data_IF_456207438180
#
_entry.id   IF_456207438180
#
_cell.length_a   1.000
_cell.length_b   1.000
_cell.length_c   1.000
_cell.angle_alpha   90.00
_cell.angle_beta   90.00
_cell.angle_gamma   90.00
#
_symmetry.space_group_name_H-M   'P 1'
#
loop_
_entity.id
_entity.type
_entity.pdbx_description
1 polymer ?
#
# COMPACT_ATOMS: atom_id res chain seq x y z
N UNK A 1 -10.96 12.77 -8.38
CA UNK A 1 -11.06 13.00 -6.99
C UNK A 1 -9.41 13.18 -6.82
N UNK A 2 -8.99 14.10 -6.21
CA UNK A 2 -7.45 14.02 -6.07
C UNK A 2 -7.56 14.05 -4.26
N UNK A 3 -6.55 13.15 -3.74
CA UNK A 3 -6.00 13.31 -2.87
C UNK A 3 -5.00 13.85 -2.19
N UNK A 4 -4.00 13.69 -3.06
CA UNK A 4 -2.71 14.69 -2.66
C UNK A 4 -2.14 14.55 -4.14
N UNK A 5 -1.14 16.05 -3.69
CA UNK A 5 0.11 15.72 -4.86
C UNK A 5 1.35 16.16 -4.20
N UNK A 6 2.26 15.84 -4.81
CA UNK A 6 3.60 15.53 -4.70
C UNK A 6 4.56 16.43 -6.17
N UNK A 7 5.84 16.59 -5.33
CA UNK A 7 6.42 17.01 -6.49
C UNK A 7 6.12 16.61 -8.15
N UNK A 8 6.47 15.16 -8.05
CA UNK A 8 6.20 14.07 -9.26
C UNK A 8 4.91 13.30 -9.65
N UNK A 9 3.88 13.56 -8.01
CA UNK A 9 2.93 12.22 -8.14
C UNK A 9 1.71 12.76 -8.05
N UNK A 10 0.91 12.06 -8.63
CA UNK A 10 -1.02 12.57 -7.88
C UNK A 10 -1.24 11.27 -7.44
N UNK A 11 -1.66 11.48 -6.55
CA UNK A 11 -2.83 10.57 -5.95
C UNK A 11 -4.37 10.56 -5.72
N UNK A 12 -4.94 10.10 -6.55
CA UNK A 12 -6.18 9.96 -6.90
C UNK A 12 -7.34 8.78 -6.83
N UNK A 13 -8.12 9.19 -6.72
CA UNK A 13 -9.33 8.18 -7.12
C UNK A 13 -9.14 7.14 -8.76
N UNK A 14 -9.35 6.39 -8.51
CA UNK A 14 -9.36 5.63 -10.27
C UNK A 14 -10.85 6.15 -11.41
N UNK A 15 -9.90 6.19 -12.25
CA UNK A 15 -10.82 6.73 -13.70
C UNK A 15 -10.86 5.02 -14.33
N UNK A 16 -11.54 5.10 -15.05
CA UNK A 16 -12.17 4.04 -16.01
C UNK A 16 -11.23 3.55 -16.79
N UNK A 17 -10.57 4.38 -16.88
CA UNK A 17 -8.86 4.89 -18.32
C UNK A 17 -7.71 3.65 -17.62
N UNK A 18 -7.73 3.46 -15.79
CA UNK A 18 -6.64 3.06 -15.39
C UNK A 18 -6.63 1.42 -15.32
N UNK A 19 -7.77 0.70 -15.54
CA UNK A 19 -8.47 -0.32 -15.66
C UNK A 19 -7.58 -1.76 -15.69
N UNK A 20 -6.95 -1.26 -17.09
CA UNK A 20 -5.79 -1.91 -18.09
C UNK A 20 -4.55 -1.76 -17.16
N UNK A 21 -4.25 -0.69 -16.87
CA UNK A 21 -2.86 -0.85 -15.69
C UNK A 21 -3.04 -2.11 -14.71
N UNK A 22 -4.21 -1.47 -13.79
CA UNK A 22 -4.58 -2.08 -12.58
C UNK A 22 -4.97 -4.06 -13.27
N UNK A 23 -5.40 -4.37 -14.13
CA UNK A 23 -4.96 -5.40 -14.38
C UNK A 23 -3.84 -6.11 -14.57
N UNK A 24 -2.90 -5.31 -15.94
CA UNK A 24 -1.26 -5.67 -15.73
C UNK A 24 -0.78 -6.44 -14.07
N UNK A 25 -0.71 -5.07 -13.54
CA UNK A 25 0.23 -4.96 -12.21
C UNK A 25 -0.52 -6.10 -11.50
N UNK A 26 -1.95 -6.52 -11.67
CA UNK A 26 -2.35 -7.78 -10.70
C UNK A 26 -2.24 -9.28 -11.53
N UNK A 27 -1.65 -9.17 -12.43
CA UNK A 27 -1.40 -10.36 -13.12
C UNK A 27 -0.27 -10.71 -13.50
N UNK A 28 0.77 -9.72 -13.42
CA UNK A 28 2.24 -9.53 -13.54
C UNK A 28 3.12 -10.49 -12.73
N UNK A 29 4.01 -11.64 -12.77
CA UNK A 29 4.49 -12.66 -12.24
C UNK A 29 5.39 -12.09 -10.80
N UNK A 30 5.75 -10.67 -11.82
CA UNK A 30 6.89 -10.01 -10.83
C UNK A 30 6.74 -9.14 -10.27
N UNK A 31 5.72 -8.19 -10.49
CA UNK A 31 4.70 -7.45 -9.10
C UNK A 31 4.22 -8.49 -8.30
N UNK A 32 3.49 -9.75 -8.79
CA UNK A 32 2.69 -10.28 -7.38
C UNK A 32 3.59 -11.82 -7.15
N UNK A 33 4.96 -11.25 -7.14
CA UNK A 33 6.36 -12.35 -6.62
C UNK A 33 5.84 -13.23 -5.34
N UNK A 34 5.47 -11.83 -4.34
CA UNK A 34 4.96 -12.25 -3.01
C UNK A 34 3.66 -12.38 -2.73
N UNK A 35 2.65 -12.53 -3.38
CA UNK A 35 1.35 -12.54 -3.74
C UNK A 35 0.82 -14.71 -4.07
N UNK A 36 0.10 -14.83 -3.49
CA UNK A 36 0.13 -16.44 -3.10
C UNK A 36 -0.95 -16.72 -4.89
N UNK A 37 -1.49 -15.71 -5.25
CA UNK A 37 -2.56 -15.58 -6.07
C UNK A 37 -1.65 -14.74 -7.47
N UNK A 38 -1.98 -15.00 -8.59
CA UNK A 38 -2.71 -13.66 -9.58
C UNK A 38 -3.98 -13.47 -9.77
N UNK A 39 -4.39 -12.37 -10.84
CA UNK A 39 -5.71 -12.06 -10.90
C UNK A 39 -5.59 -12.17 -12.77
N UNK A 40 -6.41 -13.21 -12.71
CA UNK A 40 -7.26 -12.36 -14.16
C UNK A 40 -7.89 -10.91 -14.54
N UNK A 41 -8.32 -10.98 -15.44
CA UNK A 41 -9.04 -9.74 -16.03
C UNK A 41 -10.05 -9.69 -15.06
N UNK A 42 -11.14 -10.48 -15.30
CA UNK A 42 -12.29 -10.64 -14.48
C UNK A 42 -12.07 -10.18 -13.48
N UNK A 43 -11.68 -11.15 -12.21
CA UNK A 43 -11.10 -10.90 -11.01
C UNK A 43 -10.16 -9.60 -10.69
N UNK A 44 -9.64 -8.72 -11.30
CA UNK A 44 -8.79 -7.55 -11.72
C UNK A 44 -10.48 -6.25 -11.53
N UNK A 45 -11.12 -6.91 -12.89
CA UNK A 45 -11.90 -5.76 -12.67
C UNK A 45 -13.00 -5.62 -11.20
N UNK A 46 -13.17 -6.47 -10.91
CA UNK A 46 -13.91 -6.66 -9.49
C UNK A 46 -13.83 -6.25 -8.29
N UNK A 47 -12.03 -6.58 -8.25
CA UNK A 47 -11.26 -5.73 -7.24
C UNK A 47 -11.04 -4.05 -7.48
N UNK A 48 -10.77 -3.67 -8.49
CA UNK A 48 -11.02 -2.25 -9.30
C UNK A 48 -12.58 -1.50 -8.54
N UNK A 49 -13.38 -2.57 -9.05
CA UNK A 49 -14.56 -1.49 -8.61
C UNK A 49 -14.91 -1.34 -6.75
N UNK A 50 -14.74 -2.84 -5.96
CA UNK A 50 -14.78 -2.90 -4.85
C UNK A 50 -13.62 -2.04 -4.26
N UNK A 51 -12.87 -1.75 -4.71
CA UNK A 51 -11.76 -0.81 -3.89
C UNK A 51 -12.54 0.90 -4.69
N UNK A 52 -12.37 0.88 -5.41
CA UNK A 52 -13.76 2.35 -5.80
C UNK A 52 -14.77 2.65 -4.70
N UNK A 53 -15.43 1.76 -4.85
CA UNK A 53 -17.03 1.56 -3.61
C UNK A 53 -16.34 2.18 -2.22
N UNK A 54 -14.90 1.13 -1.77
CA UNK A 54 -14.44 1.35 -0.59
C UNK A 54 -14.12 2.41 -0.18
N UNK A 55 -13.05 3.40 -1.39
CA UNK A 55 -12.77 4.67 -1.41
C UNK A 55 -13.92 5.62 -1.15
N UNK A 56 -15.01 5.14 -2.00
CA UNK A 56 -16.50 6.16 -1.48
C UNK A 56 -17.35 6.33 -0.74
N UNK A 57 -17.38 5.22 0.11
CA UNK A 57 -17.82 4.87 1.23
C UNK A 57 -17.42 5.27 2.92
N UNK A 58 -15.55 4.67 2.58
CA UNK A 58 -15.36 5.35 4.01
C UNK A 58 -13.91 6.29 3.73
N UNK A 59 -13.64 6.95 2.34
CA UNK A 59 -12.49 7.79 2.47
C UNK A 59 -11.22 7.09 2.65
N UNK A 60 -11.18 5.15 3.03
CA UNK A 60 -9.64 5.07 2.89
C UNK A 60 -9.66 3.56 1.60
N UNK A 61 -8.71 3.40 1.10
CA UNK A 61 -8.59 2.59 -0.14
C UNK A 61 -6.96 2.59 -0.52
N UNK A 62 -6.90 1.85 -1.74
CA UNK A 62 -5.92 1.89 -2.46
C UNK A 62 -6.23 2.84 -3.50
N UNK A 63 -5.71 4.06 -3.29
CA UNK A 63 -5.43 4.79 -4.68
C UNK A 63 -4.76 4.69 -5.82
N UNK A 64 -5.01 5.00 -7.08
CA UNK A 64 -4.55 5.65 -7.94
C UNK A 64 -3.10 6.50 -8.39
N UNK A 65 -1.98 5.91 -8.19
CA UNK A 65 -0.69 6.36 -8.33
C UNK A 65 -0.96 7.06 -9.67
N UNK A 66 -0.58 8.25 -10.25
CA UNK A 66 -0.41 9.03 -11.47
C UNK A 66 0.92 9.73 -11.44
N UNK A 67 1.53 9.82 -12.93
CA UNK A 67 2.70 10.51 -13.13
C UNK A 67 1.93 12.01 -12.96
N UNK A 68 2.41 13.01 -12.45
CA UNK A 68 1.71 14.78 -11.96
C UNK A 68 1.38 15.29 -13.90
N UNK A 69 2.47 15.36 -14.35
CA UNK A 69 2.88 16.02 -15.32
C UNK A 69 1.28 15.73 -16.79
N UNK A 70 1.38 14.16 -16.52
CA UNK A 70 1.29 12.89 -17.82
C UNK A 70 -0.59 13.08 -17.33
N UNK A 71 -0.98 12.84 -15.94
CA UNK A 71 -1.83 11.46 -15.60
C UNK A 71 -1.03 10.01 -15.84
N UNK A 72 -0.74 9.62 -16.36
CA UNK A 72 -0.34 8.75 -16.54
C UNK A 72 0.01 7.51 -15.09
N UNK A 73 -0.93 6.87 -15.07
CA UNK A 73 -1.38 5.84 -14.04
C UNK A 73 0.32 4.97 -13.94
N UNK A 74 1.02 4.83 -12.49
CA UNK A 74 2.04 3.70 -12.91
C UNK A 74 1.77 2.98 -11.57
N UNK A 75 0.25 2.42 -11.11
CA UNK A 75 0.28 1.53 -9.79
C UNK A 75 -0.96 2.28 -8.58
N UNK A 76 -0.56 1.76 -7.44
CA UNK A 76 -1.42 2.55 -6.41
C UNK A 76 -0.80 2.40 -5.16
N UNK A 77 -1.05 3.45 -4.35
CA UNK A 77 -0.65 3.65 -2.92
C UNK A 77 -1.78 4.29 -2.33
N UNK A 78 -1.57 3.54 -0.98
CA UNK A 78 -3.02 4.16 0.11
C UNK A 78 -3.32 3.36 1.65
N UNK A 79 -4.27 4.47 2.15
CA UNK A 79 -4.33 3.99 3.09
C UNK A 79 -6.09 2.61 3.32
N UNK A 80 -5.64 1.58 3.82
CA UNK A 80 -7.02 0.81 3.76
C UNK A 80 -7.24 0.40 4.73
N UNK A 81 -8.35 -0.16 5.26
CA UNK A 81 -9.18 -0.37 6.83
C UNK A 81 -8.40 -2.33 6.46
N UNK A 82 -8.15 -2.78 7.10
CA UNK A 82 -7.56 -4.14 7.52
C UNK A 82 -8.82 -4.64 7.91
N UNK A 83 -8.84 -5.95 7.35
CA UNK A 83 -9.97 -7.64 8.01
C UNK A 83 -9.38 -8.51 8.32
N UNK A 84 -8.25 -8.45 9.01
CA UNK A 84 -7.22 -9.50 9.88
C UNK A 84 -7.58 -9.41 11.21
N UNK A 85 -8.84 -9.72 11.45
CA UNK A 85 -8.83 -10.01 12.93
C UNK A 85 -8.90 -11.63 12.86
N UNK A 86 -7.75 -12.45 14.08
CA UNK A 86 -7.97 -11.73 15.22
C UNK A 86 -6.58 -11.46 15.19
N UNK A 87 -5.52 -11.41 14.08
CA UNK A 87 -4.33 -10.63 14.10
C UNK A 87 -4.10 -9.38 14.17
N UNK A 88 -4.67 -8.52 13.22
CA UNK A 88 -4.78 -7.08 13.37
C UNK A 88 -6.30 -6.50 14.12
N UNK A 89 -6.56 -5.72 15.30
CA UNK A 89 -8.03 -5.27 15.45
C UNK A 89 -8.74 -4.77 14.05
N UNK A 90 -9.39 -4.48 14.92
CA UNK A 90 -10.86 -3.97 14.11
C UNK A 90 -10.50 -2.82 13.89
N UNK A 91 -10.53 -1.75 12.95
CA UNK A 91 -9.97 -0.33 12.55
C UNK A 91 -8.35 -0.13 12.19
N UNK A 92 -7.91 -0.91 12.09
CA UNK A 92 -6.63 -0.79 12.22
C UNK A 92 -6.13 -0.53 10.68
N UNK A 93 -5.75 0.71 10.53
CA UNK A 93 -5.37 0.98 9.27
C UNK A 93 -3.83 1.00 8.46
N UNK A 94 -3.73 0.17 7.02
CA UNK A 94 -2.43 -0.36 7.02
C UNK A 94 -2.40 0.91 5.31
N UNK A 95 -0.91 0.81 5.49
CA UNK A 95 -0.31 1.58 4.04
C UNK A 95 0.54 0.70 3.39
N UNK A 96 -0.45 0.86 2.43
CA UNK A 96 0.37 -0.52 1.46
C UNK A 96 0.35 0.21 -0.37
N UNK A 97 1.06 -0.26 -1.57
CA UNK A 97 1.50 -0.24 -2.69
C UNK A 97 1.85 -1.34 -3.44
N UNK A 98 1.67 -0.67 -4.55
CA UNK A 98 2.08 -1.90 -5.79
C UNK A 98 2.27 -0.81 -7.06
N UNK A 99 3.30 -1.55 -7.77
CA UNK A 99 3.60 -0.57 -9.33
C UNK A 99 3.92 -1.38 -10.39
N UNK A 100 3.42 -0.72 -11.46
CA UNK A 100 4.02 -1.68 -12.76
C UNK A 100 5.73 -1.70 -12.62
N UNK A 101 6.09 -2.75 -13.31
CA UNK A 101 7.87 -3.04 -12.80
C UNK A 101 8.76 -1.72 -13.90
N UNK A 102 8.20 -1.10 -14.72
CA UNK A 102 9.25 0.06 -15.25
C UNK A 102 9.14 1.54 -14.26
N UNK A 103 8.57 1.18 -13.59
CA UNK A 103 8.39 2.66 -12.53
C UNK A 103 9.23 1.76 -11.06
N UNK A 104 9.50 0.94 -10.86
CA UNK A 104 10.80 0.86 -9.96
C UNK A 104 11.90 1.38 -9.68
N UNK A 105 12.66 1.43 -8.38
CA UNK A 105 13.63 2.16 -8.47
C UNK A 105 13.33 3.71 -8.26
N UNK A 106 12.75 4.13 -8.88
CA UNK A 106 12.74 5.86 -9.13
C UNK A 106 11.83 6.07 -7.35
N UNK A 107 11.76 5.82 -5.98
CA UNK A 107 11.76 6.27 -5.61
C UNK A 107 9.66 6.70 -5.03
N UNK A 108 8.86 6.11 -6.05
CA UNK A 108 7.64 6.95 -5.95
C UNK A 108 6.50 6.54 -5.45
N UNK A 109 6.87 5.17 -4.78
CA UNK A 109 6.28 4.74 -3.39
C UNK A 109 6.90 5.78 -2.25
N UNK A 110 8.15 6.07 -1.96
CA UNK A 110 8.05 6.42 -0.91
C UNK A 110 8.02 7.79 -0.84
N UNK A 111 7.96 8.34 -2.01
CA UNK A 111 6.90 9.86 -1.73
C UNK A 111 5.79 9.78 -1.74
N UNK A 112 5.35 9.05 -2.36
CA UNK A 112 3.71 8.79 -2.80
C UNK A 112 3.14 8.21 -1.10
N UNK A 113 3.80 7.27 -0.47
CA UNK A 113 3.44 6.88 1.15
C UNK A 113 3.66 7.83 2.17
N UNK A 114 5.11 8.72 1.87
CA UNK A 114 5.57 10.12 2.92
C UNK A 114 4.06 11.00 2.77
N UNK A 115 3.45 11.11 1.66
CA UNK A 115 2.12 12.45 1.49
C UNK A 115 1.11 11.38 2.29
N UNK A 116 0.77 10.02 2.47
CA UNK A 116 -0.09 9.25 2.55
C UNK A 116 0.05 9.31 4.10
N UNK A 117 1.23 9.27 4.44
CA UNK A 117 1.10 8.98 5.95
C UNK A 117 0.83 10.45 6.80
N UNK A 118 1.26 11.29 6.06
CA UNK A 118 0.48 13.21 6.44
C UNK A 118 -0.44 13.50 6.62
N UNK A 119 -1.12 13.01 5.13
CA UNK A 119 -2.43 12.95 5.12
C UNK A 119 -3.05 11.97 6.33
N UNK A 120 -2.48 10.68 6.53
CA UNK A 120 -3.32 10.09 7.89
C UNK A 120 -3.14 10.73 8.83
N UNK A 121 -2.21 11.43 9.66
CA UNK A 121 -2.01 11.59 10.20
C UNK A 121 -2.91 13.32 10.46
N UNK A 122 -2.31 14.15 9.48
CA UNK A 122 -2.72 15.37 9.94
C UNK A 122 -4.02 15.40 9.80
N UNK A 123 -4.84 15.11 8.20
CA UNK A 123 -6.58 15.26 8.25
C UNK A 123 -6.97 14.56 8.54
N UNK A 124 -6.46 13.00 9.00
CA UNK A 124 -7.93 12.02 9.32
C UNK A 124 -7.47 11.58 10.70
N UNK A 125 -6.95 12.02 11.36
CA UNK A 125 -6.60 12.03 12.66
C UNK A 125 -6.00 10.53 13.19
N UNK A 126 -5.42 10.02 12.52
CA UNK A 126 -4.86 8.42 12.81
C UNK A 126 -3.70 8.64 13.61
N UNK A 127 -4.08 7.53 14.46
CA UNK A 127 -2.83 7.34 15.89
C UNK A 127 -1.98 6.12 15.31
N UNK A 128 -2.17 5.66 15.52
CA UNK A 128 -0.96 4.66 13.92
C UNK A 128 -1.92 4.21 13.10
N UNK A 129 -0.31 4.01 12.32
CA UNK A 129 -0.45 3.27 10.41
C UNK A 129 0.43 1.94 10.50
N UNK A 130 -0.18 0.95 9.52
CA UNK A 130 0.84 -0.25 9.92
C UNK A 130 0.87 -0.48 8.41
N UNK A 131 2.28 -1.40 7.96
CA UNK A 131 2.50 -2.18 7.14
C UNK A 131 2.89 -3.27 6.97
N UNK A 132 2.86 -3.92 6.24
CA UNK A 132 3.25 -5.74 6.48
C UNK A 132 3.35 -5.77 5.46
N UNK A 133 4.46 -7.30 5.33
CA UNK A 133 5.06 -7.82 4.05
C UNK A 133 5.06 -9.45 4.40
N UNK A 134 5.51 -10.21 3.60
CA UNK A 134 6.48 -11.68 3.20
C UNK A 134 8.00 -10.96 3.52
N UNK A 135 8.91 -11.56 4.70
CA UNK A 135 9.89 -11.02 5.26
C UNK A 135 11.04 -11.12 3.81
N UNK A 136 10.52 -11.88 3.28
CA UNK A 136 11.76 -11.80 1.41
C UNK A 136 11.04 -10.72 0.63
N UNK A 137 10.50 -9.72 0.99
CA UNK A 137 9.89 -8.12 0.49
C UNK A 137 11.20 -7.77 0.79
N UNK A 138 12.05 -7.91 0.46
CA UNK A 138 13.64 -6.66 1.14
C UNK A 138 12.58 -5.03 0.37
N UNK A 139 12.25 -5.26 -0.97
CA UNK A 139 11.67 -4.27 -1.18
C UNK A 139 10.97 -2.94 -0.61
N UNK A 140 9.68 -3.74 -0.21
CA UNK A 140 8.80 -3.52 0.37
C UNK A 140 9.24 -3.26 2.00
N UNK A 141 10.01 -3.59 2.76
CA UNK A 141 10.56 -3.69 4.40
C UNK A 141 11.38 -2.43 3.89
N UNK A 142 12.42 -2.05 2.93
CA UNK A 142 12.90 -1.08 2.79
C UNK A 142 12.68 0.24 2.69
N UNK A 143 11.63 0.14 1.85
CA UNK A 143 10.22 1.70 1.86
C UNK A 143 9.70 1.38 3.34
N UNK A 144 9.12 0.44 4.37
CA UNK A 144 9.04 1.09 5.16
C UNK A 144 9.52 1.59 5.98
N UNK A 145 10.81 0.94 6.40
CA UNK A 145 12.41 2.04 6.75
C UNK A 145 12.42 3.37 6.18
N UNK A 146 12.14 3.61 5.25
CA UNK A 146 12.95 5.15 4.74
C UNK A 146 11.63 5.91 5.35
N UNK A 147 10.34 5.12 5.50
CA UNK A 147 9.30 6.06 6.23
C UNK A 147 9.05 6.07 7.44
N UNK A 148 10.35 5.79 8.41
CA UNK A 148 10.42 5.96 9.23
C UNK A 148 9.88 4.70 10.30
N UNK A 149 9.27 4.14 9.49
CA UNK A 149 8.18 2.60 9.89
C UNK A 149 9.35 1.98 10.69
N UNK A 150 9.16 1.32 12.38
CA UNK A 150 9.41 0.34 13.09
C UNK A 150 8.77 -1.08 12.69
N UNK A 151 9.78 -1.73 12.64
CA UNK A 151 9.30 -3.40 12.70
C UNK A 151 9.12 -3.52 14.71
N UNK A 152 7.67 -4.16 14.11
CA UNK A 152 6.53 -4.94 15.68
C UNK A 152 6.83 -6.28 15.79
N UNK A 153 8.01 -6.92 16.04
CA UNK A 153 7.95 -8.52 16.00
C UNK A 153 6.83 -9.30 16.30
N UNK A 154 6.34 -8.34 17.74
CA UNK A 154 5.50 -9.19 18.28
C UNK A 154 4.04 -9.17 17.86
N UNK A 155 3.59 -8.81 17.06
CA UNK A 155 2.56 -8.18 15.86
C UNK A 155 2.58 -8.97 14.42
N UNK A 156 3.40 -9.40 14.51
CA UNK A 156 4.11 -10.50 12.78
C UNK A 156 3.39 -11.37 12.80
N UNK A 157 2.51 -11.72 12.06
CA UNK A 157 1.53 -12.70 11.70
C UNK A 157 1.82 -13.71 10.55
N UNK A 158 1.18 -15.01 10.86
CA UNK A 158 0.29 -16.13 9.83
C UNK A 158 -0.38 -15.35 8.55
N UNK A 159 -0.25 -14.72 7.34
CA UNK A 159 -1.59 -14.32 6.92
C UNK A 159 -2.54 -15.51 6.57
N UNK A 160 -4.13 -15.32 6.50
CA UNK A 160 -4.89 -16.38 6.83
C UNK A 160 -5.52 -16.39 5.60
N UNK A 161 -5.04 -15.40 4.33
CA UNK A 161 -5.51 -15.95 2.83
C UNK A 161 -4.62 -16.25 2.42
N UNK A 162 -3.71 -16.27 2.90
CA UNK A 162 -2.93 -17.30 2.50
C UNK A 162 -2.77 -18.93 2.09
N UNK A 163 -2.95 -19.65 1.55
CA UNK A 163 -2.89 -21.15 1.35
C UNK A 163 -2.24 -21.85 2.19
N UNK A 164 -1.75 -23.28 2.45
CA UNK A 164 -0.82 -23.61 3.41
C UNK A 164 0.27 -24.11 2.12
N UNK A 165 -0.41 -24.42 0.69
CA UNK A 165 0.23 -24.53 -0.31
C UNK A 165 1.59 -23.73 -0.73
N UNK A 166 1.31 -22.36 -0.12
CA UNK A 166 2.14 -21.06 -0.10
C UNK A 166 3.00 -20.94 1.05
N UNK A 167 3.20 -21.69 1.87
CA UNK A 167 3.58 -21.71 3.21
C UNK A 167 5.31 -20.39 3.20
N UNK A 168 6.02 -20.25 2.58
CA UNK A 168 6.90 -19.71 2.16
C UNK A 168 6.14 -18.19 2.58
N UNK A 169 5.07 -17.67 1.74
CA UNK A 169 4.75 -16.42 1.37
C UNK A 169 4.04 -16.34 3.18
N UNK A 170 3.72 -17.05 3.85
CA UNK A 170 2.53 -17.05 4.92
C UNK A 170 2.92 -16.15 5.66
N UNK A 171 4.12 -16.35 6.42
CA UNK A 171 5.00 -15.46 7.07
C UNK A 171 5.26 -13.80 7.10
N UNK A 172 4.17 -12.93 7.60
CA UNK A 172 4.44 -11.50 7.43
C UNK A 172 4.84 -10.91 8.67
N UNK A 173 5.84 -9.93 8.15
CA UNK A 173 6.60 -8.99 9.09
C UNK A 173 5.75 -7.55 9.08
N UNK A 174 5.80 -6.89 10.75
CA UNK A 174 4.76 -5.92 10.69
C UNK A 174 5.85 -5.15 10.78
N UNK A 175 5.62 -3.66 10.74
CA UNK A 175 5.97 -2.42 10.83
C UNK A 175 4.90 -1.36 11.23
N UNK A 176 4.96 -0.68 11.95
CA UNK A 176 4.50 0.59 12.50
C UNK A 176 4.76 1.93 12.75
N UNK A 177 3.90 3.17 12.69
CA UNK A 177 4.60 4.24 12.83
C UNK A 177 3.21 5.37 13.52
N UNK A 178 3.40 6.01 14.76
CA UNK A 178 2.68 6.22 15.41
C UNK A 178 2.39 8.36 15.05
N UNK A 179 0.96 8.55 15.37
CA UNK A 179 1.36 9.84 14.97
C UNK A 179 2.27 10.97 15.58
N UNK A 180 2.65 10.35 16.55
CA UNK A 180 4.09 11.10 17.56
C UNK A 180 5.37 10.96 16.84
N UNK A 181 5.46 10.03 16.61
CA UNK A 181 6.62 9.51 15.94
C UNK A 181 6.91 10.39 14.50
N UNK A 182 5.91 10.49 13.88
CA UNK A 182 6.01 11.10 12.63
C UNK A 182 6.47 12.62 12.87
N UNK A 183 5.45 13.25 13.23
CA UNK A 183 5.55 14.56 14.10
C UNK A 183 7.12 14.45 14.55
N UNK A 184 7.84 14.38 15.22
CA UNK A 184 8.96 14.21 15.56
C UNK A 184 10.12 14.27 14.40
N UNK A 185 9.75 14.03 13.43
CA UNK A 185 10.57 13.64 12.48
C UNK A 185 11.12 12.73 12.09
N UNK A 186 11.39 11.76 11.09
CA UNK A 186 11.95 10.53 10.83
C UNK A 186 13.83 10.99 11.28
N UNK A 187 14.52 10.72 12.04
CA UNK A 187 16.19 10.84 12.03
C UNK A 187 16.34 10.53 11.14
N UNK A 188 17.41 11.31 9.97
CA UNK A 188 17.70 10.69 8.66
C UNK A 188 18.90 9.48 9.25
N UNK A 189 18.67 8.81 8.75
CA UNK A 189 19.45 7.41 8.79
C UNK A 189 20.72 8.13 7.95
N UNK A 190 22.04 8.41 8.93
CA UNK A 190 23.13 8.29 7.96
C UNK A 190 23.82 6.68 7.16
#
# INVERSE_FOLDING_TARGET
MIIRETDRLRIRGWNETDRDLFAEINSDPKVMEFFAFRRNRAESDALFDRIGRGISETGFGFFALALRDSDMPIGFCGLALTDLEPHLPNGTIEIGWRLALPFWGNGYVTEAAAALLDYGFTERNLGEIVSFAVPANTRSTAVMKRLGMRPDPSRDFDHPRVPDTYAHLKRHVLYAITADEWTRGVPAQG
#
